data_IF_926021102776
#
_entry.id   IF_926021102776
#
_cell.length_a   1.000
_cell.length_b   1.000
_cell.length_c   1.000
_cell.angle_alpha   90.00
_cell.angle_beta   90.00
_cell.angle_gamma   90.00
#
_symmetry.space_group_name_H-M   'P 1'
#
loop_
_entity.id
_entity.type
_entity.pdbx_description
1 polymer ?
#
# COMPACT_ATOMS: atom_id res chain seq x y z
N UNK A 1 -13.28 8.71 19.85
CA UNK A 1 -13.56 9.58 18.23
C UNK A 1 -15.39 9.42 17.71
N UNK A 2 -15.30 11.00 17.12
CA UNK A 2 -16.49 11.48 16.44
C UNK A 2 -16.93 9.88 15.77
N UNK A 3 -17.85 9.58 15.79
CA UNK A 3 -18.64 9.00 15.16
C UNK A 3 -19.77 9.53 14.31
N UNK A 4 -19.82 9.47 12.62
CA UNK A 4 -20.94 9.37 12.04
C UNK A 4 -21.62 8.39 11.06
N UNK A 5 -23.19 8.46 11.77
CA UNK A 5 -24.08 7.42 11.20
C UNK A 5 -24.17 7.52 9.71
N UNK A 6 -24.11 6.63 9.05
CA UNK A 6 -24.31 6.17 7.78
C UNK A 6 -24.85 5.30 7.58
N UNK A 7 -25.93 5.85 6.74
CA UNK A 7 -26.92 4.55 6.48
C UNK A 7 -26.86 4.17 5.11
N UNK A 8 -26.47 2.78 4.47
CA UNK A 8 -26.42 2.39 3.76
C UNK A 8 -26.87 0.89 3.29
N UNK A 9 -27.71 1.26 1.80
CA UNK A 9 -28.17 -0.56 1.34
C UNK A 9 -27.31 -1.75 0.85
N UNK A 10 -27.28 -2.58 1.60
CA UNK A 10 -26.56 -3.87 1.72
C UNK A 10 -27.57 -5.14 0.95
N UNK A 11 -27.35 -5.48 -0.10
CA UNK A 11 -28.09 -6.97 -0.91
C UNK A 11 -28.21 -7.92 -0.04
N UNK A 12 -29.90 -8.24 0.26
CA UNK A 12 -30.08 -9.50 1.38
C UNK A 12 -29.12 -10.74 1.23
N UNK A 13 -28.28 -11.24 0.34
CA UNK A 13 -27.44 -12.26 0.00
C UNK A 13 -26.54 -11.91 0.36
N UNK A 14 -25.58 -10.54 0.16
CA UNK A 14 -24.42 -10.34 1.45
C UNK A 14 -24.59 -10.07 2.64
N UNK A 15 -25.72 -9.96 2.84
CA UNK A 15 -25.94 -9.56 4.34
C UNK A 15 -26.01 -10.90 5.33
N UNK A 16 -26.83 -11.96 4.09
CA UNK A 16 -26.84 -13.79 5.59
C UNK A 16 -25.31 -13.87 5.18
N UNK A 17 -24.86 -13.99 4.21
CA UNK A 17 -23.10 -14.33 4.63
C UNK A 17 -22.71 -13.72 5.36
N UNK A 18 -22.56 -12.26 5.59
CA UNK A 18 -21.65 -11.82 6.35
C UNK A 18 -22.35 -12.00 7.92
N UNK A 19 -23.71 -12.29 8.25
CA UNK A 19 -24.12 -12.54 9.28
C UNK A 19 -23.81 -14.49 9.94
N UNK A 20 -23.33 -15.10 8.34
CA UNK A 20 -23.07 -16.41 8.37
C UNK A 20 -21.56 -16.42 8.77
N UNK A 21 -20.63 -15.52 8.48
CA UNK A 21 -19.31 -15.88 8.62
C UNK A 21 -19.04 -14.53 9.68
N UNK A 22 -19.65 -14.18 10.92
CA UNK A 22 -19.70 -13.33 11.89
C UNK A 22 -19.33 -14.29 13.18
N UNK A 23 -17.79 -14.11 13.61
CA UNK A 23 -17.54 -15.06 14.68
C UNK A 23 -18.52 -14.32 15.75
N UNK A 24 -18.77 -15.53 16.65
CA UNK A 24 -20.02 -15.56 17.48
C UNK A 24 -20.32 -14.36 18.23
N UNK A 25 -19.20 -13.47 19.04
CA UNK A 25 -19.06 -12.79 19.72
C UNK A 25 -18.79 -11.11 19.09
N UNK A 26 -19.31 -11.02 18.06
CA UNK A 26 -18.76 -9.60 17.28
C UNK A 26 -20.04 -8.98 16.69
N UNK A 27 -19.98 -7.67 17.38
CA UNK A 27 -21.27 -7.23 16.45
C UNK A 27 -20.47 -7.12 15.04
N UNK A 28 -21.96 -6.96 14.30
CA UNK A 28 -21.85 -6.63 13.23
C UNK A 28 -21.48 -5.37 12.23
N UNK A 29 -21.32 -4.25 13.42
CA UNK A 29 -21.03 -2.70 13.11
C UNK A 29 -19.35 -2.95 12.86
N UNK A 30 -19.04 -3.87 14.34
CA UNK A 30 -17.35 -3.95 14.15
C UNK A 30 -16.26 -4.76 13.04
N UNK A 31 -17.45 -5.33 12.43
CA UNK A 31 -17.29 -6.21 11.21
C UNK A 31 -17.35 -5.22 9.85
N UNK A 32 -18.17 -4.41 10.00
CA UNK A 32 -18.15 -3.83 8.56
C UNK A 32 -17.26 -2.67 8.89
N UNK A 33 -17.03 -2.00 10.18
CA UNK A 33 -15.82 -1.18 10.34
C UNK A 33 -14.87 -1.65 9.72
N UNK A 34 -14.48 -2.53 10.43
CA UNK A 34 -12.97 -3.42 9.81
C UNK A 34 -13.04 -3.69 8.81
N UNK A 35 -13.71 -4.35 8.20
CA UNK A 35 -13.90 -4.32 6.51
C UNK A 35 -13.89 -2.89 5.67
N UNK A 36 -14.47 -2.31 6.28
CA UNK A 36 -14.24 -0.24 5.46
C UNK A 36 -12.54 -0.05 5.85
N UNK A 37 -12.00 -0.29 7.08
CA UNK A 37 -10.93 -0.01 7.06
C UNK A 37 -9.87 -0.71 6.62
N UNK A 38 -10.00 -2.06 6.35
CA UNK A 38 -9.07 -3.06 5.21
C UNK A 38 -9.26 -2.35 4.08
N UNK A 39 -10.15 -2.28 3.72
CA UNK A 39 -10.35 -1.84 2.09
C UNK A 39 -9.83 -0.57 2.22
N UNK A 40 -9.83 0.80 2.64
CA UNK A 40 -9.10 2.32 3.11
C UNK A 40 -7.48 1.67 3.02
N UNK A 41 -7.22 1.08 3.72
CA UNK A 41 -5.72 0.62 3.73
C UNK A 41 -5.32 0.45 2.33
N UNK A 42 -6.15 -0.79 2.49
CA UNK A 42 -5.58 -1.88 0.55
C UNK A 42 -5.53 -0.77 -0.50
N UNK A 43 -6.44 0.34 -0.55
CA UNK A 43 -6.56 1.32 -1.73
C UNK A 43 -5.66 2.59 -1.84
N UNK A 44 -4.93 2.64 -0.20
CA UNK A 44 -4.01 3.38 0.18
C UNK A 44 -2.84 3.23 -0.77
N UNK A 45 -2.53 1.34 -0.13
CA UNK A 45 -1.12 1.09 -0.44
C UNK A 45 -0.86 0.65 -1.87
N UNK A 46 -2.07 0.45 -2.29
CA UNK A 46 -2.06 0.70 -4.57
C UNK A 46 -2.03 2.05 -5.22
N UNK A 47 -2.76 2.71 -4.59
CA UNK A 47 -2.41 4.48 -4.91
C UNK A 47 -0.77 4.64 -4.72
N UNK A 48 -0.29 3.89 -3.61
CA UNK A 48 1.31 4.66 -3.43
C UNK A 48 2.18 3.83 -4.20
N UNK A 49 2.11 2.52 -4.41
CA UNK A 49 2.63 1.30 -5.32
C UNK A 49 2.55 1.92 -6.72
N UNK A 50 1.27 2.48 -7.41
CA UNK A 50 1.49 3.39 -8.53
C UNK A 50 1.72 4.21 -8.52
N UNK A 51 1.95 5.51 -7.68
CA UNK A 51 3.23 6.80 -7.75
C UNK A 51 4.54 6.37 -7.92
N UNK A 52 4.39 5.12 -6.97
CA UNK A 52 6.23 5.29 -7.15
C UNK A 52 6.59 4.07 -8.26
N UNK A 53 5.84 3.83 -9.11
CA UNK A 53 6.11 2.94 -10.41
C UNK A 53 5.84 3.81 -11.55
N UNK A 54 4.74 4.84 -11.61
CA UNK A 54 5.27 6.03 -12.33
C UNK A 54 6.30 6.79 -12.20
N UNK A 55 6.71 7.29 -10.89
CA UNK A 55 7.89 8.07 -11.12
C UNK A 55 8.90 7.39 -10.72
N UNK A 56 9.23 5.87 -10.50
CA UNK A 56 10.59 5.69 -11.33
C UNK A 56 10.32 5.40 -12.56
N UNK A 57 8.85 5.04 -13.70
CA UNK A 57 9.44 5.16 -14.94
C UNK A 57 9.09 6.65 -15.73
N UNK A 58 9.00 7.98 -15.36
CA UNK A 58 9.57 9.55 -15.45
C UNK A 58 11.06 9.60 -15.02
N UNK A 59 11.57 8.84 -13.94
CA UNK A 59 13.38 8.81 -13.57
C UNK A 59 14.08 8.26 -14.69
N UNK A 60 13.63 7.36 -15.12
CA UNK A 60 14.06 6.14 -15.98
C UNK A 60 14.45 7.09 -17.35
N UNK A 61 12.90 7.24 -17.75
CA UNK A 61 12.87 8.21 -19.01
C UNK A 61 13.58 9.14 -19.08
N UNK A 62 13.93 10.07 -17.86
CA UNK A 62 14.67 11.22 -17.95
C UNK A 62 16.55 11.20 -18.04
N UNK A 63 16.68 10.04 -16.77
CA UNK A 63 17.81 9.78 -16.71
C UNK A 63 18.59 8.45 -17.48
N UNK A 64 17.85 7.60 -17.80
CA UNK A 64 18.19 6.40 -18.35
C UNK A 64 18.43 5.37 -17.47
N UNK A 65 18.94 4.15 -17.70
CA UNK A 65 19.24 3.39 -16.36
C UNK A 65 20.91 3.46 -15.89
N UNK A 66 20.35 3.95 -14.41
CA UNK A 66 21.33 4.33 -13.45
C UNK A 66 22.19 2.61 -13.78
N UNK A 67 23.26 3.19 -14.20
CA UNK A 67 24.98 2.61 -13.93
C UNK A 67 24.65 1.68 -12.99
N UNK A 68 25.22 0.37 -12.72
CA UNK A 68 25.27 -0.23 -11.27
C UNK A 68 26.35 0.49 -10.16
N UNK A 69 25.70 1.02 -9.14
CA UNK A 69 26.99 1.56 -8.24
C UNK A 69 27.81 0.62 -7.74
N UNK A 70 27.92 -0.62 -7.88
CA UNK A 70 28.62 -1.61 -6.92
C UNK A 70 30.29 -1.34 -7.48
N UNK A 71 30.42 -1.27 -8.76
CA UNK A 71 31.79 -1.44 -9.02
C UNK A 71 32.35 0.04 -8.59
N UNK A 72 31.19 1.00 -8.51
CA UNK A 72 31.91 2.55 -8.15
C UNK A 72 32.36 2.55 -6.64
N UNK A 73 31.06 2.21 -6.06
CA UNK A 73 31.36 1.64 -4.53
C UNK A 73 33.01 0.97 -4.03
N UNK A 74 32.88 -0.36 -4.83
CA UNK A 74 34.18 -1.19 -5.07
C UNK A 74 35.43 -0.28 -5.20
N UNK A 75 35.75 0.70 -6.29
CA UNK A 75 36.21 1.74 -6.78
C UNK A 75 37.26 2.48 -5.41
N UNK A 76 35.78 3.30 -5.07
CA UNK A 76 36.21 4.22 -3.90
C UNK A 76 36.65 3.22 -2.61
N UNK A 77 36.19 1.92 -2.42
CA UNK A 77 36.97 1.15 -1.53
C UNK A 77 38.42 0.80 -1.33
N UNK A 78 38.59 0.43 -3.03
CA UNK A 78 40.12 0.19 -3.01
C UNK A 78 41.12 1.14 -2.95
N UNK A 79 40.65 2.36 -2.76
CA UNK A 79 41.44 3.43 -3.00
C UNK A 79 42.01 5.11 -3.40
N UNK A 80 40.86 4.01 -5.09
CA UNK A 80 40.82 5.28 -6.34
C UNK A 80 40.44 6.72 -5.85
N UNK A 81 41.43 7.78 -5.95
CA UNK A 81 40.87 8.73 -5.81
C UNK A 81 41.83 9.48 -4.48
N UNK A 82 42.18 8.32 -3.54
CA UNK A 82 42.88 9.26 -2.37
C UNK A 82 44.25 10.00 -2.94
N UNK A 83 44.17 11.26 -3.15
CA UNK A 83 45.44 11.92 -3.71
C UNK A 83 46.83 11.76 -2.35
N UNK A 84 47.86 11.03 -2.41
CA UNK A 84 49.04 11.30 -0.91
C UNK A 84 48.98 12.51 -0.45
#
# INVERSE_FOLDING_TARGET
>A
MKQEAVTISIPSDLLEQARHFREGSESFNEMVVEAIASEVRRRKALAAHQRIVSRSAEVEAKTGMQPNSVDLIRQLRLGEGRRD
#
